data_IF_074580737207
#
_entry.id   IF_074580737207
#
_cell.length_a   1.000
_cell.length_b   1.000
_cell.length_c   1.000
_cell.angle_alpha   90.00
_cell.angle_beta   90.00
_cell.angle_gamma   90.00
#
_symmetry.space_group_name_H-M   'P 1'
#
loop_
_entity.id
_entity.type
_entity.pdbx_description
1 polymer ?
#
# COMPACT_ATOMS: atom_id res chain seq x y z
N UNK A 1 -3.71 1.15 7.27
CA UNK A 1 -3.07 0.00 8.12
C UNK A 1 -1.99 -0.45 8.71
N UNK A 2 -1.05 0.37 8.70
CA UNK A 2 0.20 0.32 8.76
C UNK A 2 0.95 -0.45 10.32
N UNK A 3 0.43 0.10 11.48
CA UNK A 3 0.59 -0.17 12.45
C UNK A 3 0.03 -1.88 12.66
N UNK A 4 -0.82 -2.08 12.29
CA UNK A 4 -1.17 -3.49 12.47
C UNK A 4 -0.77 -4.58 11.39
N UNK A 5 0.12 -4.02 10.55
CA UNK A 5 0.53 -4.66 9.58
C UNK A 5 1.86 -5.30 10.40
N UNK A 6 2.56 -5.05 11.12
CA UNK A 6 3.57 -5.00 11.78
C UNK A 6 3.30 -6.46 12.79
N UNK A 7 2.14 -6.47 13.93
CA UNK A 7 1.57 -7.99 13.90
C UNK A 7 1.20 -8.58 13.40
N UNK A 8 0.58 -9.01 12.36
CA UNK A 8 -0.07 -9.52 11.50
C UNK A 8 0.78 -10.00 10.76
N UNK A 9 2.16 -9.51 10.21
CA UNK A 9 3.92 -10.16 9.75
C UNK A 9 4.34 -11.00 10.85
N UNK A 10 3.92 -10.71 11.93
CA UNK A 10 4.76 -11.14 13.21
C UNK A 10 3.96 -13.06 13.17
N UNK A 11 2.90 -12.88 13.00
CA UNK A 11 2.20 -13.76 13.05
C UNK A 11 1.99 -14.82 12.00
N UNK A 12 2.53 -14.36 10.57
CA UNK A 12 2.95 -15.43 9.49
C UNK A 12 1.88 -14.75 8.45
N UNK A 13 0.79 -13.33 8.20
CA UNK A 13 0.22 -13.47 7.56
C UNK A 13 0.78 -12.38 6.95
N UNK A 14 0.92 -12.32 5.51
CA UNK A 14 1.72 -11.45 4.72
C UNK A 14 1.13 -10.27 4.20
N UNK A 15 1.24 -8.46 4.99
CA UNK A 15 0.38 -7.72 4.08
C UNK A 15 1.18 -6.82 2.94
N UNK A 16 0.93 -5.53 2.75
CA UNK A 16 1.01 -4.70 1.84
C UNK A 16 0.04 -3.75 1.94
N UNK A 17 -0.17 -2.57 1.49
CA UNK A 17 -0.56 -1.50 1.34
C UNK A 17 -0.58 -0.51 0.83
N UNK A 18 -1.49 0.60 0.16
CA UNK A 18 -1.33 1.84 -0.75
C UNK A 18 -1.63 2.70 0.85
N UNK A 19 -0.23 3.92 0.38
CA UNK A 19 -0.18 4.99 1.42
C UNK A 19 -0.39 6.36 0.37
N UNK A 20 -1.67 7.18 0.80
CA UNK A 20 -2.18 8.61 0.57
C UNK A 20 -1.02 9.24 1.26
N UNK A 21 -0.64 9.25 2.14
CA UNK A 21 0.78 10.19 2.96
C UNK A 21 1.99 9.89 3.44
N UNK A 22 3.05 10.31 2.54
CA UNK A 22 4.17 9.69 2.51
C UNK A 22 4.72 9.57 4.08
N UNK A 23 4.59 10.63 4.77
CA UNK A 23 5.04 11.00 6.08
C UNK A 23 4.59 10.09 7.11
N UNK A 24 3.19 9.22 7.13
CA UNK A 24 2.49 8.61 7.81
C UNK A 24 3.64 7.14 7.47
N UNK A 25 3.79 6.23 6.59
CA UNK A 25 4.52 5.47 6.13
C UNK A 25 5.85 5.76 6.92
N UNK A 26 6.64 6.91 6.42
CA UNK A 26 7.78 6.89 7.22
C UNK A 26 7.94 6.83 8.17
N UNK A 27 6.93 7.11 9.41
CA UNK A 27 6.58 7.33 10.90
C UNK A 27 6.54 5.74 11.34
N UNK A 28 5.75 4.93 10.37
CA UNK A 28 5.00 3.55 10.98
C UNK A 28 5.79 2.88 10.55
N UNK A 29 6.54 2.98 9.59
CA UNK A 29 7.44 1.68 8.81
C UNK A 29 6.44 0.56 8.50
N UNK A 30 5.87 0.52 8.42
CA UNK A 30 5.20 -0.68 7.72
C UNK A 30 5.99 -2.07 6.82
N UNK A 31 5.95 -2.69 6.71
CA UNK A 31 7.33 -4.19 5.92
C UNK A 31 6.98 -3.97 4.92
N UNK A 32 5.77 -3.65 4.12
CA UNK A 32 5.45 -3.27 2.60
C UNK A 32 4.82 -2.00 2.54
N UNK A 33 4.60 -0.68 2.00
CA UNK A 33 3.69 -0.38 1.56
C UNK A 33 4.49 0.54 -0.16
N UNK A 34 3.32 1.25 -1.09
CA UNK A 34 3.68 1.87 -2.07
C UNK A 34 2.86 3.11 -1.71
N UNK A 35 3.67 3.71 -1.74
CA UNK A 35 3.10 5.20 -1.71
C UNK A 35 3.14 5.69 -3.06
N UNK A 36 1.73 6.50 -2.84
CA UNK A 36 1.00 7.52 -4.66
C UNK A 36 0.96 8.60 -4.25
N UNK A 37 0.64 9.25 -5.23
CA UNK A 37 0.87 10.93 -5.12
C UNK A 37 -0.82 11.15 -5.11
N UNK A 38 -1.95 10.28 -4.88
CA UNK A 38 -3.18 10.62 -5.56
C UNK A 38 -3.93 11.44 -4.36
N UNK A 39 -4.99 11.41 -4.81
CA UNK A 39 -5.78 12.53 -3.88
C UNK A 39 -6.25 11.86 -2.86
N UNK A 40 -6.31 12.39 -1.36
CA UNK A 40 -6.74 11.94 -0.16
C UNK A 40 -7.85 11.51 -0.40
N UNK A 41 -8.00 10.05 -0.52
CA UNK A 41 -9.43 9.48 -0.60
C UNK A 41 -9.51 8.23 -2.06
N UNK A 42 -8.61 8.61 -2.38
CA UNK A 42 -8.33 8.37 -4.10
C UNK A 42 -7.05 7.12 -4.05
N UNK A 43 -6.84 5.94 -3.46
CA UNK A 43 -5.96 5.20 -3.35
C UNK A 43 -5.55 4.66 -4.74
N UNK A 44 -6.61 4.15 -5.32
CA UNK A 44 -6.27 3.83 -6.88
C UNK A 44 -6.31 5.11 -7.83
N UNK A 45 -6.25 5.92 -7.68
CA UNK A 45 -6.21 7.40 -8.71
C UNK A 45 -7.70 7.77 -8.96
N UNK A 46 -7.68 8.32 -10.44
CA UNK A 46 -8.96 8.48 -10.86
C UNK A 46 -10.19 7.26 -11.15
N UNK A 47 -11.08 7.84 -10.90
CA UNK A 47 -12.91 7.40 -11.10
C UNK A 47 -12.69 6.48 -12.36
N UNK A 48 -13.25 5.15 -12.85
CA UNK A 48 -13.86 4.77 -13.66
C UNK A 48 -12.49 4.27 -14.75
N UNK A 49 -10.95 4.55 -14.47
CA UNK A 49 -9.91 4.44 -14.97
C UNK A 49 -9.39 2.73 -14.72
N UNK A 50 -10.29 1.59 -15.45
CA UNK A 50 -10.04 0.38 -14.72
C UNK A 50 -7.99 -0.10 -15.02
N UNK A 51 -7.91 0.21 -16.48
CA UNK A 51 -6.10 0.02 -16.76
C UNK A 51 -5.24 0.93 -15.62
N UNK A 52 -5.57 1.63 -15.23
CA UNK A 52 -4.78 2.90 -14.50
C UNK A 52 -4.83 1.93 -13.08
N UNK A 53 -6.13 1.92 -12.47
CA UNK A 53 -6.50 1.24 -11.14
C UNK A 53 -5.97 -0.26 -10.88
N UNK A 54 -5.86 -0.85 -11.78
CA UNK A 54 -4.75 -2.23 -12.38
C UNK A 54 -3.69 -2.03 -11.74
N UNK A 55 -3.27 -1.23 -12.90
CA UNK A 55 -1.26 -0.83 -12.93
C UNK A 55 -0.86 -1.04 -11.14
N UNK A 56 -1.97 0.62 -10.38
CA UNK A 56 -1.66 0.57 -8.97
C UNK A 56 -2.45 -0.78 -8.16
N UNK A 57 -2.90 -1.96 -8.23
CA UNK A 57 -3.23 -3.19 -7.65
C UNK A 57 -2.14 -4.15 -7.72
N UNK A 58 -1.24 -4.20 -8.85
CA UNK A 58 -0.54 -5.16 -9.08
C UNK A 58 0.94 -4.60 -8.54
N UNK A 59 1.40 -3.27 -8.94
CA UNK A 59 2.53 -2.55 -8.39
C UNK A 59 2.44 -3.03 -6.75
N UNK A 60 1.08 -2.59 -5.89
CA UNK A 60 0.98 -3.12 -4.77
C UNK A 60 1.38 -4.32 -3.91
N UNK A 61 0.43 -5.21 -4.90
CA UNK A 61 0.78 -6.62 -4.80
C UNK A 61 2.28 -7.24 -5.08
N UNK A 62 2.87 -6.84 -6.13
CA UNK A 62 4.21 -7.05 -6.21
C UNK A 62 4.97 -7.11 -5.06
N UNK A 63 4.94 -5.77 -4.18
CA UNK A 63 5.72 -5.73 -2.96
C UNK A 63 5.47 -6.86 -2.41
N UNK A 64 4.91 -7.97 -2.10
CA UNK A 64 4.57 -9.09 -1.80
C UNK A 64 6.21 -9.89 -1.75
N UNK A 65 6.22 -9.83 -3.19
CA UNK A 65 7.45 -10.37 -3.57
C UNK A 65 8.93 -9.60 -3.38
N UNK A 66 9.06 -8.51 -2.52
CA UNK A 66 10.21 -8.07 -2.57
C UNK A 66 10.01 -8.71 -1.13
N UNK A 67 11.22 -9.60 -0.43
CA UNK A 67 12.06 -10.19 0.46
C UNK A 67 12.50 -9.03 1.29
#
# INVERSE_FOLDING_TARGET
MGGLAHYLEEEGLATTQISLIRLHSEKTRPPRALWVPFELGRPFGPPNDVPFQRRVLMATLELLQAK
#
